data_IF_865183765563
#
_entry.id   IF_865183765563
#
_cell.length_a   1.000
_cell.length_b   1.000
_cell.length_c   1.000
_cell.angle_alpha   90.00
_cell.angle_beta   90.00
_cell.angle_gamma   90.00
#
_symmetry.space_group_name_H-M   'P 1'
#
loop_
_entity.id
_entity.type
_entity.pdbx_description
1 polymer ?
#
# COMPACT_ATOMS: atom_id res chain seq x y z
N UNK A 1 -1.00 10.14 -9.34
CA UNK A 1 -0.27 10.34 -8.17
C UNK A 1 1.47 11.11 -7.69
N UNK A 2 1.69 12.09 -7.18
CA UNK A 2 3.25 11.91 -7.32
C UNK A 2 4.23 11.43 -6.16
N UNK A 3 5.08 11.04 -6.47
CA UNK A 3 6.28 11.12 -5.23
C UNK A 3 7.25 11.95 -5.18
N UNK A 4 7.15 12.57 -4.17
CA UNK A 4 8.19 13.83 -3.72
C UNK A 4 9.55 13.41 -2.70
N UNK A 5 10.47 13.93 -3.25
CA UNK A 5 12.03 13.64 -1.97
C UNK A 5 11.46 14.75 -0.87
N UNK A 6 12.05 14.25 0.51
CA UNK A 6 11.60 15.17 1.64
C UNK A 6 13.23 15.70 1.66
N UNK A 7 13.21 16.75 2.65
CA UNK A 7 14.54 17.40 2.93
C UNK A 7 14.91 16.44 4.28
N UNK A 8 16.18 16.86 4.44
CA UNK A 8 17.08 15.91 5.48
C UNK A 8 16.53 15.55 7.09
N UNK A 9 15.44 16.49 7.63
CA UNK A 9 14.54 16.72 8.36
C UNK A 9 13.50 16.42 8.65
N UNK A 10 13.12 15.62 7.23
CA UNK A 10 11.42 15.42 6.69
C UNK A 10 10.33 16.02 7.06
N UNK A 11 11.15 17.68 7.84
CA UNK A 11 10.37 18.51 8.00
C UNK A 11 9.10 19.45 6.79
N UNK A 12 9.72 19.09 5.47
CA UNK A 12 9.59 19.83 4.13
C UNK A 12 9.95 18.91 3.12
N UNK A 13 9.01 19.12 1.98
CA UNK A 13 9.40 18.56 0.58
C UNK A 13 10.18 19.69 -0.35
N UNK A 14 11.11 18.41 -0.42
CA UNK A 14 11.99 19.15 -1.81
C UNK A 14 11.59 19.92 -3.21
N UNK A 15 10.07 19.28 -3.41
CA UNK A 15 8.86 19.59 -4.59
C UNK A 15 9.75 19.67 -5.80
N UNK A 16 9.57 21.00 -6.52
CA UNK A 16 9.15 20.92 -8.02
C UNK A 16 10.64 20.61 -8.81
N UNK A 17 11.50 20.12 -8.42
CA UNK A 17 12.80 19.93 -9.10
C UNK A 17 13.13 18.30 -8.86
N UNK A 18 12.59 17.73 -7.23
CA UNK A 18 12.97 16.30 -6.50
C UNK A 18 11.98 15.79 -6.63
N UNK A 19 10.82 15.15 -7.73
CA UNK A 19 10.42 14.45 -7.64
C UNK A 19 9.71 13.21 -9.13
N UNK A 20 8.79 12.78 -9.12
CA UNK A 20 8.46 11.47 -10.14
C UNK A 20 7.45 12.32 -11.32
N UNK A 21 7.45 13.74 -11.21
CA UNK A 21 6.67 13.75 -12.11
C UNK A 21 5.19 13.28 -11.47
N UNK A 22 3.66 13.71 -12.40
CA UNK A 22 2.30 12.98 -11.96
C UNK A 22 2.70 11.31 -12.54
N UNK A 23 1.93 10.40 -12.30
CA UNK A 23 1.63 8.99 -12.81
C UNK A 23 0.63 8.19 -12.48
N UNK A 24 0.45 7.37 -12.98
CA UNK A 24 -0.70 6.69 -12.90
C UNK A 24 -1.90 7.31 -13.36
N UNK A 25 -3.00 6.52 -12.75
CA UNK A 25 -4.40 7.41 -12.81
C UNK A 25 -4.78 8.74 -12.07
N UNK A 26 -5.61 8.75 -12.79
CA UNK A 26 -5.97 10.41 -12.37
C UNK A 26 -7.20 10.22 -11.10
N UNK A 27 -7.68 11.18 -10.66
CA UNK A 27 -8.91 11.10 -9.15
C UNK A 27 -7.91 9.83 -8.30
N UNK A 28 -7.42 9.90 -7.74
CA UNK A 28 -6.44 8.32 -6.50
C UNK A 28 -6.33 9.19 -5.57
N UNK A 29 -6.33 8.37 -4.34
CA UNK A 29 -5.74 8.62 -3.11
C UNK A 29 -5.61 7.13 -2.20
N UNK A 30 -5.40 7.34 -1.03
CA UNK A 30 -4.70 6.29 -0.24
C UNK A 30 -3.32 5.43 -0.71
N UNK A 31 -2.09 6.56 -0.99
CA UNK A 31 -0.85 5.86 -1.12
C UNK A 31 -0.11 4.91 -0.21
N UNK A 32 0.74 4.47 -0.51
CA UNK A 32 2.06 3.50 0.04
C UNK A 32 2.90 3.52 -0.77
N UNK A 33 4.27 3.40 -0.52
CA UNK A 33 5.35 2.74 -1.03
C UNK A 33 6.04 2.32 -0.56
N UNK A 34 6.74 1.01 -0.89
CA UNK A 34 7.54 -0.18 -0.41
C UNK A 34 8.77 -0.89 -1.15
N UNK A 35 9.86 -0.99 -0.91
CA UNK A 35 11.21 -1.64 -1.50
C UNK A 35 10.95 -3.01 -1.27
N UNK A 36 11.05 -3.78 -2.20
CA UNK A 36 11.29 -5.13 -2.85
C UNK A 36 11.89 -5.62 -3.64
N UNK A 37 12.78 -6.38 -3.12
CA UNK A 37 14.45 -7.03 -4.31
C UNK A 37 15.17 -5.72 -4.72
N UNK A 38 15.47 -4.50 -4.63
CA UNK A 38 15.57 -3.18 -5.25
C UNK A 38 14.58 -2.60 -6.15
N UNK A 39 13.42 -3.25 -6.81
CA UNK A 39 12.35 -2.67 -6.97
C UNK A 39 11.42 -1.92 -6.14
N UNK A 40 10.85 -0.61 -6.39
CA UNK A 40 9.88 0.05 -5.72
C UNK A 40 8.75 -0.09 -6.30
N UNK A 41 7.73 -0.63 -5.43
CA UNK A 41 6.02 -0.60 -5.74
C UNK A 41 5.44 0.77 -5.00
N UNK A 42 5.04 1.11 -5.54
CA UNK A 42 4.02 2.28 -5.12
C UNK A 42 2.45 1.35 -5.79
N UNK A 43 2.03 1.93 -4.51
CA UNK A 43 0.00 1.80 -4.73
C UNK A 43 -0.33 2.80 -4.09
N UNK A 44 -1.45 2.89 -4.71
CA UNK A 44 -2.89 4.08 -4.83
C UNK A 44 -4.25 3.44 -5.17
N UNK A 45 -5.27 3.53 -4.46
CA UNK A 45 -6.56 3.56 -4.87
C UNK A 45 -7.29 4.74 -5.49
N UNK A 46 -8.55 4.47 -6.49
CA UNK A 46 -9.30 5.02 -6.73
C UNK A 46 -10.34 6.08 -5.92
N UNK A 47 -10.15 7.32 -5.83
CA UNK A 47 -10.59 7.97 -4.85
C UNK A 47 -11.86 8.13 -4.34
N UNK A 48 -12.39 7.40 -3.71
CA UNK A 48 -13.73 7.27 -3.18
C UNK A 48 -14.31 8.44 -1.95
N UNK A 49 -13.08 8.96 -1.21
CA UNK A 49 -13.86 9.92 -0.29
C UNK A 49 -14.29 8.55 1.31
N UNK A 50 -13.73 7.93 1.79
CA UNK A 50 -14.99 7.91 2.94
C UNK A 50 -16.02 6.61 2.54
N UNK A 51 -15.72 6.47 1.38
CA UNK A 51 -16.71 5.29 0.87
C UNK A 51 -16.91 4.19 1.39
N UNK A 52 -18.47 3.37 1.68
CA UNK A 52 -18.20 2.11 2.70
C UNK A 52 -18.26 0.92 1.71
N UNK A 53 -17.37 1.21 0.55
CA UNK A 53 -18.03 -0.12 -0.81
C UNK A 53 -16.10 -0.02 -0.94
N UNK A 54 -15.52 0.69 -0.21
CA UNK A 54 -13.69 0.83 -0.26
C UNK A 54 -13.71 1.01 -1.86
N UNK A 55 -12.22 0.74 -1.77
CA UNK A 55 -11.84 1.01 -3.75
C UNK A 55 -10.27 0.44 -4.26
N UNK A 56 -10.65 0.16 -5.54
CA UNK A 56 -9.40 -0.59 -5.40
C UNK A 56 -8.06 -0.06 -5.99
N UNK A 57 -7.39 -0.80 -5.25
CA UNK A 57 -5.79 -0.36 -5.64
C UNK A 57 -4.68 -1.10 -7.21
N UNK A 58 -4.67 0.07 -7.45
CA UNK A 58 -3.42 -0.25 -8.83
C UNK A 58 -2.01 -0.02 -8.46
N UNK A 59 -0.79 -1.19 -8.53
CA UNK A 59 0.26 -1.26 -8.38
C UNK A 59 1.29 -0.72 -9.29
N UNK A 60 2.28 0.33 -9.03
CA UNK A 60 2.97 0.82 -9.61
C UNK A 60 4.63 0.18 -9.56
N UNK A 61 5.43 0.00 -10.28
CA UNK A 61 6.61 -0.41 -9.99
C UNK A 61 8.03 1.19 -10.79
N UNK A 62 9.32 0.51 -10.37
CA UNK A 62 10.40 1.42 -10.81
C UNK A 62 11.55 0.73 -10.13
N UNK A 63 12.44 1.06 -10.96
CA UNK A 63 14.09 0.90 -10.22
C UNK A 63 14.45 1.91 -9.40
N UNK A 64 13.61 2.92 -8.97
CA UNK A 64 14.12 4.07 -8.69
C UNK A 64 13.05 4.76 -7.74
N UNK A 65 12.94 5.15 -6.23
CA UNK A 65 12.13 5.91 -5.97
C UNK A 65 11.43 7.35 -6.30
N UNK A 66 11.83 8.39 -7.45
CA UNK A 66 10.93 8.82 -7.74
C UNK A 66 10.64 8.73 -9.84
N UNK A 67 10.62 7.35 -10.14
CA UNK A 67 10.19 6.83 -11.31
C UNK A 67 11.71 6.33 -12.22
N UNK A 68 11.12 6.80 -13.48
CA UNK A 68 10.14 6.07 -14.14
C UNK A 68 9.24 5.08 -13.38
N UNK A 69 7.76 5.35 -13.76
CA UNK A 69 7.13 3.98 -12.51
C UNK A 69 6.20 3.65 -13.90
N UNK A 70 6.55 1.89 -13.45
CA UNK A 70 5.44 1.29 -14.72
C UNK A 70 4.14 0.96 -14.01
N UNK A 71 3.08 0.73 -14.87
CA UNK A 71 1.66 0.47 -14.13
C UNK A 71 2.04 -1.24 -14.37
N UNK A 72 1.67 -1.81 -13.08
CA UNK A 72 1.31 -3.19 -13.29
C UNK A 72 -0.01 -3.54 -13.46
N UNK A 73 -0.50 -4.33 -11.98
CA UNK A 73 -1.89 -5.05 -12.26
C UNK A 73 -2.90 -4.52 -10.80
N UNK A 74 -4.01 -4.44 -11.35
CA UNK A 74 -5.25 -4.01 -10.11
C UNK A 74 -5.37 -5.00 -8.87
N UNK A 75 -5.00 -4.73 -7.53
CA UNK A 75 -4.91 -5.70 -6.70
C UNK A 75 -6.45 -6.32 -6.24
N UNK A 76 -8.00 -5.56 -7.09
CA UNK A 76 -9.36 -5.71 -6.56
C UNK A 76 -9.52 -4.70 -5.37
N UNK A 77 -10.57 -4.80 -5.13
CA UNK A 77 -11.27 -4.36 -3.93
C UNK A 77 -11.98 -4.83 -2.91
N UNK A 78 -10.59 -5.96 -2.24
CA UNK A 78 -10.85 -7.00 -1.74
C UNK A 78 -10.41 -6.85 -0.21
N UNK A 79 -11.97 -7.27 0.58
CA UNK A 79 -12.60 -6.73 1.97
C UNK A 79 -12.76 -5.31 1.89
N UNK A 80 -13.81 -4.79 0.83
CA UNK A 80 -14.41 -3.39 0.87
C UNK A 80 -13.64 -2.73 1.82
N UNK A 81 -12.31 -1.94 1.63
CA UNK A 81 -11.64 -1.42 2.25
C UNK A 81 -10.67 -0.59 1.22
N UNK A 82 -10.69 0.66 2.40
CA UNK A 82 -9.92 1.85 1.30
C UNK A 82 -8.05 1.73 2.21
N UNK A 83 -7.67 1.43 0.91
CA UNK A 83 -5.99 1.19 1.24
C UNK A 83 -5.32 2.94 2.21
N UNK A 84 -4.50 2.91 3.14
CA UNK A 84 -3.92 3.62 4.08
C UNK A 84 -2.86 3.40 4.37
N UNK A 85 -2.07 2.14 4.04
CA UNK A 85 -0.74 1.54 4.30
C UNK A 85 -0.34 0.24 3.84
N UNK A 86 0.51 0.60 3.27
CA UNK A 86 1.60 -1.13 3.40
C UNK A 86 2.30 -1.58 4.60
N UNK A 87 2.15 -2.15 5.38
CA UNK A 87 3.01 -2.70 6.34
C UNK A 87 4.24 -3.37 6.28
N UNK A 88 5.54 -3.55 6.26
CA UNK A 88 6.66 -3.99 5.85
C UNK A 88 6.72 -5.14 7.18
N UNK A 89 6.72 -6.09 7.19
CA UNK A 89 7.16 -7.07 8.60
C UNK A 89 8.88 -8.08 8.10
N UNK A 90 9.62 -8.10 9.26
CA UNK A 90 10.89 -9.53 9.24
C UNK A 90 9.79 -10.86 9.42
N UNK A 91 10.04 -11.76 8.30
CA UNK A 91 9.42 -13.26 8.71
C UNK A 91 10.81 -14.51 9.31
N UNK A 92 10.47 -14.96 9.73
CA UNK A 92 10.89 -16.27 10.22
C UNK A 92 11.21 -17.14 8.74
N UNK A 93 10.67 -17.39 8.20
CA UNK A 93 10.27 -18.46 6.94
C UNK A 93 11.39 -18.46 5.36
N UNK A 94 11.30 -17.03 5.61
CA UNK A 94 12.58 -16.71 4.37
C UNK A 94 13.96 -15.60 4.65
N UNK A 95 14.16 -15.27 6.02
CA UNK A 95 15.01 -14.55 6.45
C UNK A 95 14.69 -13.01 5.85
N UNK A 96 13.71 -13.21 5.36
CA UNK A 96 13.13 -12.30 4.62
C UNK A 96 12.07 -10.91 4.93
N UNK A 97 11.61 -10.41 4.18
CA UNK A 97 10.43 -9.02 4.53
C UNK A 97 9.31 -9.78 3.83
N UNK A 98 8.00 -9.76 4.67
CA UNK A 98 6.12 -9.86 4.32
C UNK A 98 5.91 -8.57 4.27
N UNK A 99 4.62 -8.21 3.71
CA UNK A 99 3.99 -6.85 3.76
C UNK A 99 2.57 -7.66 3.60
N UNK A 100 2.12 -6.34 4.18
CA UNK A 100 0.40 -6.91 4.43
C UNK A 100 -0.42 -5.13 4.63
N UNK A 101 -1.18 -5.05 3.53
CA UNK A 101 -2.02 -4.43 2.72
C UNK A 101 -2.69 -3.80 3.90
N UNK A 102 -3.37 -2.45 4.49
CA UNK A 102 -4.08 -2.09 5.08
C UNK A 102 -4.98 -1.05 4.82
N UNK A 103 -6.64 -1.07 4.96
CA UNK A 103 -7.49 -0.52 4.32
C UNK A 103 -8.00 -0.58 6.12
N UNK A 104 -9.21 0.51 5.45
CA UNK A 104 -10.23 1.55 6.00
C UNK A 104 -11.50 0.99 5.71
N UNK A 105 -12.37 0.11 6.76
CA UNK A 105 -13.70 -0.27 5.96
C UNK A 105 -14.68 1.00 6.68
N UNK A 106 -14.83 2.25 5.89
CA UNK A 106 -15.25 3.54 6.35
C UNK A 106 -16.95 3.59 6.26
N UNK A 107 -17.24 3.61 7.52
CA UNK A 107 -18.99 3.61 7.36
C UNK A 107 -19.74 1.92 8.27
N UNK A 108 -18.58 1.15 8.73
CA UNK A 108 -18.72 -0.32 9.51
C UNK A 108 -19.21 0.04 10.85
N UNK A 109 -18.81 1.05 11.59
CA UNK A 109 -19.42 1.38 12.80
C UNK A 109 -20.50 1.13 12.61
N UNK A 110 -21.30 0.50 14.00
CA UNK A 110 -22.48 0.34 14.52
C UNK A 110 -23.44 1.49 14.96
N UNK A 111 -22.37 2.17 15.40
CA UNK A 111 -22.74 3.66 16.45
C UNK A 111 -22.63 5.11 15.54
N UNK A 112 -21.58 4.70 14.12
CA UNK A 112 -21.85 5.52 13.30
C UNK A 112 -20.86 6.40 13.75
N UNK A 113 -19.78 6.26 14.96
CA UNK A 113 -18.43 6.81 14.97
C UNK A 113 -17.51 6.29 14.26
N UNK A 114 -16.83 7.52 13.57
CA UNK A 114 -15.91 7.50 12.90
C UNK A 114 -14.38 6.75 13.66
N UNK A 115 -14.26 6.66 14.54
CA UNK A 115 -12.98 6.25 15.19
C UNK A 115 -13.15 4.90 15.59
N UNK A 116 -14.56 4.72 15.21
CA UNK A 116 -14.65 2.95 15.76
C UNK A 116 -14.69 2.02 14.02
N UNK A 117 -14.83 2.75 12.80
CA UNK A 117 -14.62 2.05 11.42
C UNK A 117 -14.02 0.78 11.98
N UNK A 118 -14.28 0.18 11.24
CA UNK A 118 -12.96 -1.36 11.43
C UNK A 118 -12.25 -1.08 10.15
N UNK A 119 -11.09 -2.11 10.42
CA UNK A 119 -10.17 -2.13 9.36
C UNK A 119 -9.68 -3.22 8.91
N UNK A 120 -9.41 -3.62 7.50
CA UNK A 120 -9.36 -4.94 6.91
C UNK A 120 -7.68 -5.29 6.58
N UNK A 121 -7.08 -6.39 6.96
CA UNK A 121 -5.63 -6.27 6.92
C UNK A 121 -5.36 -7.85 6.30
N UNK A 122 -4.71 -7.61 5.15
CA UNK A 122 -4.16 -9.13 4.44
C UNK A 122 -2.71 -8.99 4.19
N UNK A 123 -2.14 -9.86 3.68
CA UNK A 123 -0.93 -10.92 3.32
C UNK A 123 -0.32 -10.47 1.73
N UNK A 124 0.04 -9.79 1.56
CA UNK A 124 0.29 -9.74 -0.10
C UNK A 124 1.48 -11.06 -0.28
N UNK A 125 1.06 -10.93 -1.16
CA UNK A 125 1.80 -12.12 -2.15
C UNK A 125 2.39 -11.81 -3.52
N UNK A 126 3.37 -12.70 -3.89
CA UNK A 126 4.01 -11.93 -4.70
C UNK A 126 4.42 -13.75 -5.91
N UNK A 127 4.41 -13.17 -7.25
CA UNK A 127 5.05 -14.23 -8.18
C UNK A 127 5.96 -14.19 -8.40
N UNK A 128 6.83 -15.05 -8.98
CA UNK A 128 8.54 -15.47 -9.82
C UNK A 128 8.61 -14.09 -9.97
N UNK A 129 7.68 -13.37 -10.92
CA UNK A 129 8.31 -12.41 -11.72
C UNK A 129 8.55 -11.20 -10.76
N UNK A 130 8.02 -11.05 -9.01
CA UNK A 130 7.64 -10.08 -8.53
C UNK A 130 6.53 -9.04 -8.47
N UNK A 131 5.25 -9.52 -9.63
CA UNK A 131 4.19 -9.04 -9.08
C UNK A 131 3.46 -9.54 -8.11
N UNK A 132 2.77 -8.22 -7.56
CA UNK A 132 1.71 -8.74 -6.67
C UNK A 132 0.50 -9.47 -6.91
N UNK A 133 0.25 -10.60 -6.67
CA UNK A 133 -1.14 -11.29 -6.78
C UNK A 133 -2.09 -10.14 -6.44
N UNK A 134 -3.24 -10.55 -7.37
CA UNK A 134 -4.40 -10.25 -6.49
C UNK A 134 -5.01 -11.05 -5.46
N UNK A 135 -5.55 -9.65 -4.86
CA UNK A 135 -5.87 -10.07 -2.89
C UNK A 135 -7.11 -11.04 -2.96
N UNK A 136 -6.92 -12.00 -2.90
CA UNK A 136 -8.18 -12.97 -1.84
C UNK A 136 -8.44 -12.68 -0.68
N UNK A 137 -9.80 -12.58 -0.24
CA UNK A 137 -10.72 -12.84 1.03
C UNK A 137 -10.71 -13.39 2.21
N UNK A 138 -9.49 -13.18 3.10
CA UNK A 138 -8.71 -13.98 3.87
C UNK A 138 -9.15 -13.18 5.69
N UNK A 139 -10.26 -13.92 5.71
CA UNK A 139 -10.97 -14.11 7.44
C UNK A 139 -9.95 -14.05 8.39
N UNK A 140 -9.13 -15.01 8.51
CA UNK A 140 -8.25 -15.03 9.51
C UNK A 140 -6.59 -15.40 8.67
N UNK A 141 -5.51 -14.90 9.40
CA UNK A 141 -3.95 -15.14 8.48
C UNK A 141 -3.27 -14.96 9.94
N UNK A 142 -1.86 -16.31 9.70
CA UNK A 142 -0.81 -15.80 10.56
C UNK A 142 -0.01 -15.41 10.31
N UNK A 143 1.02 -14.63 11.09
CA UNK A 143 1.70 -13.95 10.33
C UNK A 143 3.17 -14.21 11.60
N UNK A 144 4.01 -15.26 11.23
CA UNK A 144 5.19 -14.96 11.86
C UNK A 144 6.29 -13.66 11.63
N UNK A 145 6.67 -13.09 13.20
CA UNK A 145 7.00 -11.92 12.87
C UNK A 145 8.58 -12.71 13.83
N UNK A 146 9.65 -12.02 13.31
CA UNK A 146 11.02 -11.82 14.06
C UNK A 146 10.97 -10.83 15.14
N UNK A 147 11.30 -11.23 16.45
CA UNK A 147 11.28 -9.81 17.00
C UNK A 147 12.93 -10.07 17.26
N UNK A 148 13.85 -9.24 16.57
CA UNK A 148 14.83 -8.96 16.94
C UNK A 148 15.43 -7.34 17.51
N UNK A 149 15.02 -7.71 18.67
CA UNK A 149 15.09 -6.21 20.04
C UNK A 149 16.75 -6.35 20.20
N UNK A 150 17.51 -6.21 18.81
CA UNK A 150 18.91 -5.70 18.60
C UNK A 150 19.17 -4.59 18.19
#
# INVERSE_FOLDING_TARGET
>A
MSVEKLSDDYLSSLGRTFNSGYFGETFVEGGAMFKRNGTYYTVFGQCCCYCAEGASVTVYISSSPLGPFKTMNNLGNEGHAQLYNILQFKTTEDKGYGYLWQGNKWQSSPDGAKGHDFTYWSPLSFDQDGNVKYMNYTANFTIDVIFDIH
#
